data_IF_857578933175
#
_entry.id   IF_857578933175
#
_cell.length_a   1.000
_cell.length_b   1.000
_cell.length_c   1.000
_cell.angle_alpha   90.00
_cell.angle_beta   90.00
_cell.angle_gamma   90.00
#
_symmetry.space_group_name_H-M   'P 1'
#
loop_
_entity.id
_entity.type
_entity.pdbx_description
1 polymer ?
#
# COMPACT_ATOMS: atom_id res chain seq x y z
N UNK A 1 -2.48 23.91 -17.23
CA UNK A 1 -3.23 23.16 -16.76
C UNK A 1 -4.48 23.04 -16.73
N UNK A 2 -5.69 23.63 -16.84
CA UNK A 2 -7.00 23.59 -16.68
C UNK A 2 -7.29 22.78 -17.92
N UNK A 3 -6.98 23.04 -19.34
CA UNK A 3 -7.19 22.28 -20.41
C UNK A 3 -7.10 21.00 -20.79
N UNK A 4 -5.55 20.31 -20.08
CA UNK A 4 -4.99 19.40 -20.00
C UNK A 4 -5.69 18.48 -19.18
N UNK A 5 -6.05 19.28 -17.91
CA UNK A 5 -7.15 18.26 -17.13
C UNK A 5 -8.10 18.05 -17.77
N UNK A 6 -8.78 18.60 -18.07
CA UNK A 6 -10.10 18.96 -18.99
C UNK A 6 -9.65 17.85 -20.42
N UNK A 7 -8.92 17.69 -20.78
CA UNK A 7 -8.53 16.57 -22.00
C UNK A 7 -7.90 14.99 -21.09
N UNK A 8 -7.56 14.87 -19.82
CA UNK A 8 -7.62 13.44 -19.80
C UNK A 8 -8.73 13.36 -18.67
N UNK A 9 -9.82 13.98 -17.75
CA UNK A 9 -11.57 13.63 -18.02
C UNK A 9 -11.89 13.39 -19.66
N UNK A 10 -11.75 13.97 -20.37
CA UNK A 10 -12.54 13.55 -21.44
C UNK A 10 -12.01 12.27 -22.26
N UNK A 11 -10.50 11.93 -22.15
CA UNK A 11 -10.07 10.63 -22.74
C UNK A 11 -9.91 9.72 -21.93
N UNK A 12 -9.63 9.59 -20.54
CA UNK A 12 -9.13 9.06 -19.79
C UNK A 12 -10.70 8.45 -18.75
N UNK A 13 -11.65 9.02 -18.61
CA UNK A 13 -12.94 8.57 -17.67
C UNK A 13 -13.56 7.38 -17.81
N UNK A 14 -13.41 6.93 -18.89
CA UNK A 14 -13.96 5.63 -19.19
C UNK A 14 -13.01 3.92 -18.41
N UNK A 15 -11.61 4.32 -18.35
CA UNK A 15 -10.92 3.88 -17.77
C UNK A 15 -11.09 4.08 -16.19
N UNK A 16 -11.46 5.28 -15.85
CA UNK A 16 -11.98 5.20 -14.47
C UNK A 16 -13.28 4.73 -14.05
N UNK A 17 -14.50 4.56 -15.11
CA UNK A 17 -15.46 4.12 -14.85
C UNK A 17 -15.39 2.59 -14.63
N UNK A 18 -14.58 2.01 -15.54
CA UNK A 18 -14.25 0.34 -15.73
C UNK A 18 -13.37 -0.07 -14.44
N UNK A 19 -12.41 0.54 -13.97
CA UNK A 19 -11.94 0.85 -12.44
C UNK A 19 -12.93 0.79 -11.01
N UNK A 20 -13.99 2.20 -11.42
CA UNK A 20 -14.78 1.57 -9.78
C UNK A 20 -15.77 0.68 -10.58
N UNK A 21 -16.17 0.59 -11.53
CA UNK A 21 -17.61 -1.08 -11.70
C UNK A 21 -16.48 -1.81 -11.35
N UNK A 22 -15.68 -2.58 -11.65
CA UNK A 22 -15.42 -4.08 -11.40
C UNK A 22 -15.29 -4.31 -9.65
N UNK A 23 -14.47 -3.03 -9.14
CA UNK A 23 -14.82 -3.67 -7.16
C UNK A 23 -15.78 -3.06 -6.56
N UNK A 24 -16.50 -1.96 -7.48
CA UNK A 24 -17.86 -1.75 -6.80
C UNK A 24 -18.72 -3.05 -6.83
N UNK A 25 -18.96 -3.42 -7.96
CA UNK A 25 -19.50 -4.92 -8.37
C UNK A 25 -19.15 -5.95 -7.43
N UNK A 26 -18.33 -6.19 -7.54
CA UNK A 26 -17.32 -7.28 -6.33
C UNK A 26 -17.61 -7.31 -4.89
N UNK A 27 -17.48 -6.20 -4.73
CA UNK A 27 -17.89 -5.22 -3.09
C UNK A 27 -19.38 -5.66 -2.87
N UNK A 28 -20.31 -4.81 -3.78
CA UNK A 28 -21.68 -5.44 -3.40
C UNK A 28 -22.37 -6.54 -3.99
N UNK A 29 -21.76 -7.51 -4.61
CA UNK A 29 -22.24 -8.72 -4.37
C UNK A 29 -21.37 -9.49 -2.66
N UNK A 30 -20.38 -8.66 -2.34
CA UNK A 30 -19.57 -9.57 -1.11
C UNK A 30 -20.67 -9.14 0.00
N UNK A 31 -21.26 -7.83 -0.16
CA UNK A 31 -22.21 -6.86 0.77
C UNK A 31 -23.59 -7.67 0.72
N UNK A 32 -24.16 -8.45 -0.46
CA UNK A 32 -25.32 -8.78 -0.53
C UNK A 32 -25.19 -10.58 0.15
N UNK A 33 -24.37 -11.15 -0.26
CA UNK A 33 -24.34 -12.59 0.40
C UNK A 33 -23.69 -12.68 1.96
N UNK A 34 -23.02 -11.73 2.45
CA UNK A 34 -22.46 -12.37 3.51
C UNK A 34 -23.67 -11.24 4.44
N UNK A 35 -24.65 -10.42 4.07
CA UNK A 35 -25.14 -9.77 4.75
C UNK A 35 -26.63 -10.31 5.25
N UNK A 36 -27.39 -10.74 4.01
CA UNK A 36 -28.33 -11.77 4.18
C UNK A 36 -28.07 -12.85 4.91
N UNK A 37 -27.06 -13.58 4.71
CA UNK A 37 -26.41 -14.77 5.61
C UNK A 37 -26.07 -15.05 6.74
N UNK A 38 -25.82 -13.91 6.96
CA UNK A 38 -25.12 -13.53 9.00
C UNK A 38 -26.01 -12.39 9.68
N UNK A 39 -26.71 -12.59 9.24
CA UNK A 39 -27.84 -11.17 10.04
C UNK A 39 -29.12 -11.47 10.38
N UNK A 40 -30.01 -12.66 9.04
CA UNK A 40 -30.79 -13.15 9.34
C UNK A 40 -30.61 -14.70 9.76
N UNK A 41 -29.26 -15.19 9.94
CA UNK A 41 -29.89 -16.66 9.84
C UNK A 41 -29.24 -17.63 11.40
N UNK A 42 -28.93 -16.52 12.06
CA UNK A 42 -28.26 -17.14 13.42
C UNK A 42 -29.45 -16.91 14.65
N UNK A 43 -30.00 -17.71 14.92
CA UNK A 43 -30.77 -18.31 16.40
C UNK A 43 -32.05 -17.30 16.83
N UNK A 44 -33.29 -18.22 16.82
CA UNK A 44 -33.94 -17.36 17.52
C UNK A 44 -34.19 -16.70 18.66
N UNK A 45 -34.30 -15.79 18.76
CA UNK A 45 -33.86 -15.24 20.60
C UNK A 45 -32.76 -14.02 20.91
N UNK A 46 -31.78 -13.64 19.97
CA UNK A 46 -30.48 -12.90 20.48
C UNK A 46 -30.11 -12.52 18.94
N UNK A 47 -30.48 -11.29 18.69
CA UNK A 47 -29.66 -10.47 17.61
C UNK A 47 -28.55 -10.60 18.00
N UNK A 48 -27.63 -11.28 17.36
CA UNK A 48 -25.96 -11.04 17.60
C UNK A 48 -25.77 -10.05 16.77
N UNK A 49 -25.88 -8.78 16.53
CA UNK A 49 -25.50 -7.89 15.31
C UNK A 49 -23.35 -8.16 15.16
N UNK A 50 -22.92 -8.64 14.83
CA UNK A 50 -21.70 -9.02 13.74
C UNK A 50 -21.26 -7.84 13.57
N UNK A 51 -19.71 -7.75 13.68
CA UNK A 51 -18.89 -6.54 13.01
C UNK A 51 -19.30 -6.45 11.18
N UNK A 52 -19.49 -5.19 10.76
CA UNK A 52 -20.02 -4.99 9.40
C UNK A 52 -18.36 -5.01 8.78
N UNK A 53 -17.74 -5.93 9.38
CA UNK A 53 -16.58 -6.59 8.44
C UNK A 53 -16.49 -6.55 7.17
N UNK A 54 -17.42 -6.87 6.19
CA UNK A 54 -17.30 -6.64 5.01
C UNK A 54 -17.07 -5.58 4.35
N UNK A 55 -17.32 -4.33 5.32
CA UNK A 55 -16.28 -3.17 4.96
C UNK A 55 -14.84 -3.47 4.86
N UNK A 56 -13.85 -4.19 5.10
CA UNK A 56 -12.54 -4.54 5.33
C UNK A 56 -12.30 -5.46 3.86
N UNK A 57 -13.47 -5.70 3.01
CA UNK A 57 -12.89 -5.88 1.65
C UNK A 57 -12.89 -4.64 0.21
N UNK A 58 -13.45 -3.91 1.31
CA UNK A 58 -13.59 -2.27 0.34
C UNK A 58 -12.04 -2.04 0.27
N UNK A 59 -11.98 -2.10 1.32
CA UNK A 59 -10.46 -1.45 2.42
C UNK A 59 -9.26 -2.00 1.04
N UNK A 60 -9.39 -3.72 0.86
CA UNK A 60 -8.48 -4.19 0.58
C UNK A 60 -8.53 -3.81 -1.35
N UNK A 61 -9.59 -3.61 -1.56
CA UNK A 61 -9.49 -3.47 -3.01
C UNK A 61 -9.39 -2.05 -3.40
N UNK A 62 -8.87 -0.92 -2.67
CA UNK A 62 -8.84 0.67 -2.50
C UNK A 62 -7.08 -0.21 -2.27
N UNK A 63 -6.82 -0.64 -1.23
CA UNK A 63 -4.97 -1.01 -1.37
C UNK A 63 -4.33 -1.16 -2.58
N UNK A 64 -5.24 -2.10 -3.51
CA UNK A 64 -4.78 -2.83 -4.93
C UNK A 64 -4.88 -1.81 -5.75
N UNK A 65 -5.60 -1.04 -5.87
CA UNK A 65 -5.88 0.45 -6.88
C UNK A 65 -5.12 1.20 -6.69
N UNK A 66 -4.68 1.61 -5.91
CA UNK A 66 -3.82 2.72 -5.37
C UNK A 66 -2.42 2.95 -6.84
N UNK A 67 -1.68 1.27 -6.50
CA UNK A 67 -0.70 1.19 -7.08
C UNK A 67 -0.95 1.00 -8.56
N UNK A 68 -2.22 0.66 -8.96
CA UNK A 68 -2.78 0.52 -10.13
C UNK A 68 -3.16 1.72 -10.47
N UNK A 69 -3.58 2.70 -10.07
CA UNK A 69 -3.56 4.43 -10.87
C UNK A 69 -2.36 5.06 -10.72
N UNK A 70 -1.54 4.61 -9.82
CA UNK A 70 -0.51 5.56 -9.65
C UNK A 70 0.54 4.85 -11.31
N UNK A 71 0.68 3.83 -11.58
CA UNK A 71 1.08 3.41 -12.51
C UNK A 71 0.42 4.03 -13.93
N UNK A 72 -0.57 3.66 -13.70
CA UNK A 72 -1.61 3.66 -15.48
C UNK A 72 -1.41 5.74 -15.37
N UNK A 73 -1.23 6.48 -14.57
CA UNK A 73 -1.17 8.08 -14.44
C UNK A 73 0.42 8.50 -14.69
N UNK A 74 1.09 7.57 -14.49
CA UNK A 74 2.91 8.11 -13.87
C UNK A 74 3.47 7.68 -15.47
N UNK A 75 2.83 6.36 -15.63
CA UNK A 75 3.71 5.78 -16.82
C UNK A 75 4.12 6.47 -18.02
N UNK A 76 3.25 7.62 -18.38
CA UNK A 76 3.79 8.75 -19.36
C UNK A 76 5.45 9.05 -18.84
N UNK A 77 5.37 9.32 -17.97
CA UNK A 77 6.88 9.49 -17.78
C UNK A 77 8.06 8.02 -17.50
N UNK A 78 7.80 7.11 -18.26
CA UNK A 78 8.53 5.95 -18.01
C UNK A 78 8.45 4.84 -19.29
N UNK A 79 7.79 5.91 -20.13
CA UNK A 79 7.38 5.28 -21.83
C UNK A 79 8.34 5.91 -22.56
N UNK A 80 9.16 5.10 -23.09
CA UNK A 80 10.12 5.89 -23.90
C UNK A 80 9.08 6.27 -25.14
N UNK A 81 7.96 5.48 -25.71
CA UNK A 81 7.68 5.76 -26.76
C UNK A 81 6.41 6.98 -27.14
N UNK A 82 6.14 7.30 -25.44
CA UNK A 82 5.32 8.24 -25.42
C UNK A 82 5.67 9.71 -24.77
N UNK A 83 7.18 9.34 -23.94
CA UNK A 83 7.84 10.39 -23.47
C UNK A 83 7.99 11.73 -24.74
N UNK A 84 8.44 11.61 -25.51
CA UNK A 84 8.65 12.64 -26.75
C UNK A 84 7.34 13.18 -27.20
N UNK A 85 6.27 12.76 -27.38
CA UNK A 85 4.92 13.20 -27.54
C UNK A 85 4.44 13.91 -25.91
N UNK A 86 4.11 13.51 -25.15
CA UNK A 86 4.26 14.53 -23.95
C UNK A 86 5.45 16.12 -23.68
N UNK A 87 6.83 15.50 -23.34
CA UNK A 87 7.40 16.36 -23.61
C UNK A 87 7.28 17.50 -24.55
N UNK A 88 6.71 17.30 -25.62
CA UNK A 88 7.00 18.21 -26.64
C UNK A 88 5.59 19.42 -26.23
N UNK A 89 4.41 19.13 -25.75
CA UNK A 89 3.62 19.71 -25.52
C UNK A 89 3.97 21.07 -24.59
N UNK A 90 2.83 22.28 -25.26
CA UNK A 90 3.75 23.85 -24.37
C UNK A 90 3.28 23.73 -22.86
N UNK A 91 3.47 22.89 -21.67
CA UNK A 91 3.50 22.64 -20.71
C UNK A 91 4.79 22.23 -19.72
N UNK A 92 4.93 22.92 -18.78
CA UNK A 92 5.55 22.23 -17.71
C UNK A 92 6.30 21.32 -17.52
N UNK A 93 7.02 20.64 -17.39
CA UNK A 93 6.75 18.93 -16.85
C UNK A 93 6.49 18.54 -15.29
N UNK A 94 6.22 19.60 -14.86
CA UNK A 94 6.22 20.03 -13.29
C UNK A 94 4.73 20.22 -12.99
N UNK A 95 3.81 21.02 -14.14
CA UNK A 95 2.72 21.29 -13.95
C UNK A 95 1.70 20.18 -14.89
N UNK A 96 2.44 19.22 -16.11
CA UNK A 96 2.30 17.87 -16.49
C UNK A 96 2.19 16.81 -15.11
N UNK A 97 3.35 16.68 -14.53
CA UNK A 97 3.39 15.95 -13.35
C UNK A 97 2.42 16.21 -12.15
N UNK A 98 1.67 17.51 -11.99
CA UNK A 98 1.02 17.66 -10.89
C UNK A 98 -0.54 17.59 -11.26
N UNK A 99 -0.70 17.70 -12.63
CA UNK A 99 -1.87 17.51 -13.38
C UNK A 99 -2.48 15.90 -13.56
N UNK A 100 -1.39 14.80 -13.58
CA UNK A 100 -1.59 13.65 -13.43
C UNK A 100 -2.19 12.69 -12.38
N UNK A 101 -0.87 13.71 -10.83
CA UNK A 101 -1.24 13.23 -9.77
C UNK A 101 -2.36 14.13 -9.38
N UNK A 102 -2.88 14.92 -9.30
CA UNK A 102 -4.08 15.26 -9.29
C UNK A 102 -5.51 14.72 -10.29
N UNK A 103 -4.95 14.54 -11.39
CA UNK A 103 -6.26 13.74 -11.94
C UNK A 103 -6.42 12.39 -11.47
N UNK A 104 -4.77 11.35 -11.02
CA UNK A 104 -5.37 10.38 -10.62
C UNK A 104 -6.06 9.90 -9.09
N UNK A 105 -5.42 11.28 -7.92
CA UNK A 105 -6.60 11.39 -7.05
C UNK A 105 -7.66 11.32 -6.92
N UNK A 106 -8.09 12.22 -8.44
CA UNK A 106 -10.05 12.39 -8.11
C UNK A 106 -9.97 10.99 -8.91
N UNK A 107 -9.81 10.15 -9.33
CA UNK A 107 -9.64 9.10 -9.74
C UNK A 107 -10.20 8.11 -8.76
N UNK A 108 -9.11 7.98 -8.29
CA UNK A 108 -8.87 7.30 -6.77
C UNK A 108 -10.39 7.63 -6.03
N UNK A 109 -10.26 8.78 -5.69
CA UNK A 109 -11.88 9.45 -5.23
C UNK A 109 -12.72 9.08 -5.21
N UNK A 110 -12.70 8.88 -6.89
CA UNK A 110 -14.66 8.88 -7.69
C UNK A 110 -14.48 6.88 -7.62
N UNK A 111 -13.31 6.27 -7.03
CA UNK A 111 -13.35 4.88 -7.68
C UNK A 111 -13.87 4.35 -5.95
N UNK A 112 -13.42 5.08 -5.23
CA UNK A 112 -13.45 5.03 -3.25
C UNK A 112 -15.12 5.17 -2.86
N UNK A 113 -15.52 6.18 -3.59
CA UNK A 113 -16.87 7.22 -3.31
C UNK A 113 -17.78 6.44 -3.52
N UNK A 114 -17.67 5.65 -5.09
CA UNK A 114 -18.96 5.01 -5.74
C UNK A 114 -18.67 3.81 -5.08
N UNK A 115 -17.53 2.68 -4.56
CA UNK A 115 -17.80 1.56 -4.50
C UNK A 115 -18.18 1.79 -2.72
N UNK A 116 -17.46 2.45 -2.07
CA UNK A 116 -18.46 2.59 -0.29
C UNK A 116 -19.98 3.31 -0.60
N UNK A 117 -20.22 4.22 -0.90
CA UNK A 117 -21.44 4.82 -1.14
C UNK A 117 -22.50 3.63 -1.87
N UNK A 118 -22.28 3.14 -2.32
CA UNK A 118 -23.18 1.89 -2.82
C UNK A 118 -23.06 0.54 -2.15
N UNK A 119 -22.23 -0.12 -1.55
CA UNK A 119 -22.13 -0.71 -0.45
C UNK A 119 -22.74 -0.59 0.67
N UNK A 120 -22.55 1.03 1.13
CA UNK A 120 -23.51 1.37 2.42
C UNK A 120 -24.84 1.89 2.26
N UNK A 121 -25.40 2.10 1.17
CA UNK A 121 -26.57 2.12 0.87
C UNK A 121 -27.25 0.49 0.90
N UNK A 122 -26.53 -0.38 0.01
CA UNK A 122 -27.30 -1.63 0.02
C UNK A 122 -26.94 -2.24 1.79
N UNK A 123 -26.28 -1.81 2.34
CA UNK A 123 -25.96 -2.53 3.80
C UNK A 123 -26.65 -2.04 4.78
N UNK A 124 -27.24 -0.94 4.43
CA UNK A 124 -27.97 0.01 5.70
C UNK A 124 -29.75 -0.29 5.03
N UNK A 125 -29.93 -0.76 4.02
CA UNK A 125 -30.90 -1.65 3.29
C UNK A 125 -31.51 -2.49 3.54
N UNK A 126 -30.13 -3.95 3.60
CA UNK A 126 -30.27 -4.94 4.26
C UNK A 126 -30.57 -5.17 5.59
N UNK A 127 -30.10 -4.41 6.20
CA UNK A 127 -29.90 -4.24 7.69
C UNK A 127 -30.98 -3.15 8.48
N UNK A 128 -31.29 -2.74 7.76
CA UNK A 128 -32.88 -1.62 8.49
C UNK A 128 -32.05 -0.50 9.25
N UNK A 129 -31.53 -0.21 8.97
CA UNK A 129 -29.71 1.11 9.69
C UNK A 129 -29.84 0.42 11.07
N UNK A 130 -29.82 -0.77 11.42
CA UNK A 130 -29.70 -0.92 12.78
C UNK A 130 -28.04 -0.89 13.10
N UNK A 131 -27.01 -0.42 12.18
CA UNK A 131 -25.75 -0.10 12.87
C UNK A 131 -25.46 1.69 12.32
N UNK A 132 -24.60 2.34 13.42
CA UNK A 132 -24.35 3.79 13.54
C UNK A 132 -23.62 4.30 12.38
N UNK A 133 -24.52 4.41 11.46
CA UNK A 133 -24.13 4.99 9.92
C UNK A 133 -23.03 6.32 10.06
N UNK A 134 -22.89 7.17 11.50
CA UNK A 134 -22.06 8.41 11.70
C UNK A 134 -20.75 7.73 11.64
N UNK A 135 -20.35 6.25 12.25
CA UNK A 135 -18.75 5.68 11.97
C UNK A 135 -18.67 5.23 11.02
N UNK A 136 -19.66 4.72 9.94
CA UNK A 136 -19.27 4.70 8.88
C UNK A 136 -18.92 5.38 7.81
N UNK A 137 -19.43 6.69 8.28
CA UNK A 137 -19.31 8.15 7.23
C UNK A 137 -17.67 8.42 7.40
N UNK A 138 -17.54 8.18 8.90
CA UNK A 138 -16.07 8.66 9.43
C UNK A 138 -14.81 7.56 8.60
N UNK A 139 -15.34 6.40 8.85
CA UNK A 139 -14.44 5.25 7.61
C UNK A 139 -14.25 5.70 6.63
N UNK A 140 -15.44 6.31 5.59
CA UNK A 140 -14.81 7.02 4.56
C UNK A 140 -14.24 7.90 4.29
N UNK A 141 -13.84 9.37 5.23
CA UNK A 141 -13.35 10.25 5.87
C UNK A 141 -11.51 9.69 5.97
N UNK A 142 -11.47 8.43 6.91
CA UNK A 142 -10.29 8.21 7.23
C UNK A 142 -9.68 7.70 5.96
N UNK A 143 -10.68 7.11 5.28
CA UNK A 143 -9.99 6.20 4.23
C UNK A 143 -9.27 7.01 3.08
N UNK A 144 -10.05 8.03 2.70
CA UNK A 144 -10.04 9.32 1.86
C UNK A 144 -8.34 10.07 2.17
N UNK A 145 -8.18 10.41 3.45
CA UNK A 145 -6.98 11.13 4.24
C UNK A 145 -5.91 9.50 3.71
N UNK A 146 -5.81 8.33 3.86
CA UNK A 146 -4.87 7.61 3.55
C UNK A 146 -4.53 6.97 2.29
N UNK A 147 -5.92 7.16 1.84
CA UNK A 147 -5.97 7.24 -0.12
C UNK A 147 -3.99 8.49 -0.39
N UNK A 148 -4.71 9.26 -0.04
CA UNK A 148 -3.80 10.76 -0.47
C UNK A 148 -2.54 10.56 0.12
N UNK A 149 -2.14 10.15 1.47
CA UNK A 149 -0.71 9.07 1.74
C UNK A 149 -0.20 8.26 1.39
N UNK A 150 -0.91 7.36 0.56
CA UNK A 150 -0.30 6.42 0.24
C UNK A 150 -0.07 6.66 -1.21
N UNK A 151 -1.03 7.17 -2.13
CA UNK A 151 -0.98 7.27 -3.31
C UNK A 151 0.43 8.53 -3.25
N UNK A 152 0.60 9.24 -2.80
CA UNK A 152 1.67 10.08 -2.64
C UNK A 152 3.05 9.45 -2.73
N UNK A 153 3.28 8.59 -1.77
CA UNK A 153 4.42 7.78 -1.53
C UNK A 153 4.46 6.66 -2.72
N UNK A 154 3.26 6.17 -3.21
CA UNK A 154 3.41 5.34 -4.25
C UNK A 154 3.90 5.45 -5.70
N UNK A 155 2.98 7.00 -5.55
CA UNK A 155 3.99 8.12 -7.18
C UNK A 155 5.38 8.32 -6.96
N UNK A 156 5.74 8.53 -5.51
CA UNK A 156 7.23 8.42 -4.85
C UNK A 156 8.14 7.50 -5.87
N UNK A 157 7.92 6.70 -5.55
CA UNK A 157 8.35 5.35 -5.33
C UNK A 157 8.44 4.98 -7.32
N UNK A 158 7.67 5.09 -7.48
CA UNK A 158 7.31 4.76 -9.36
C UNK A 158 7.97 6.02 -9.45
N UNK A 159 8.29 7.04 -9.84
CA UNK A 159 9.13 7.73 -10.21
C UNK A 159 10.59 8.00 -9.81
N UNK A 160 11.13 7.41 -9.28
CA UNK A 160 12.58 6.74 -8.91
C UNK A 160 12.81 5.97 -10.14
N UNK A 161 12.01 5.12 -10.90
CA UNK A 161 12.40 4.49 -11.99
C UNK A 161 12.71 4.87 -13.29
N UNK A 162 13.69 4.82 -13.71
CA UNK A 162 13.72 5.10 -15.11
C UNK A 162 12.81 3.92 -16.06
N UNK A 163 12.35 3.86 -15.90
CA UNK A 163 11.00 2.41 -16.42
C UNK A 163 10.12 2.05 -15.93
N UNK A 164 8.86 1.66 -16.75
CA UNK A 164 7.63 1.07 -15.93
C UNK A 164 8.09 -0.53 -15.11
N UNK A 165 8.90 -1.68 -15.77
CA UNK A 165 8.82 -2.43 -15.04
C UNK A 165 9.85 -2.48 -13.45
N UNK A 166 10.73 -1.78 -13.44
CA UNK A 166 11.60 -0.87 -11.98
C UNK A 166 10.43 0.04 -11.32
N UNK A 167 10.06 0.66 -11.74
CA UNK A 167 8.98 1.33 -11.26
C UNK A 167 7.86 0.56 -10.61
N UNK A 168 7.31 -0.48 -11.22
CA UNK A 168 6.82 -1.68 -10.50
C UNK A 168 7.49 -2.47 -9.30
N UNK A 169 8.47 -3.05 -9.92
CA UNK A 169 9.85 -3.62 -9.14
C UNK A 169 10.07 -2.17 -7.34
N UNK A 170 9.90 -1.04 -7.57
CA UNK A 170 10.08 -0.66 -6.90
C UNK A 170 9.12 -0.90 -5.90
N UNK A 171 7.97 -0.74 -6.07
CA UNK A 171 6.35 -0.16 -5.61
C UNK A 171 6.28 -1.45 -4.35
N UNK A 172 6.72 -2.89 -5.46
CA UNK A 172 7.16 -4.01 -4.79
C UNK A 172 7.45 -4.40 -3.60
N UNK A 173 8.99 -3.76 -4.05
CA UNK A 173 9.97 -4.75 -2.74
C UNK A 173 9.72 -3.43 -1.54
N UNK A 174 9.54 -1.90 -1.69
CA UNK A 174 9.23 -1.00 -0.32
C UNK A 174 8.41 -1.97 0.20
N UNK A 175 7.17 -2.09 -0.76
CA UNK A 175 5.96 -3.22 0.63
C UNK A 175 6.37 -4.31 1.06
N UNK A 176 7.13 -4.85 0.97
CA UNK A 176 8.06 -6.29 1.04
C UNK A 176 8.75 -5.77 2.19
N UNK A 177 9.55 -4.79 2.28
CA UNK A 177 10.73 -4.39 2.92
C UNK A 177 10.39 -4.01 4.17
N UNK A 178 8.82 -3.15 4.09
CA UNK A 178 8.65 -2.54 5.44
C UNK A 178 7.19 -3.55 5.99
N UNK A 179 6.98 -4.49 5.55
CA UNK A 179 6.66 -6.10 6.11
C UNK A 179 8.04 -6.74 6.51
N UNK A 180 8.67 -6.98 6.34
CA UNK A 180 9.69 -7.29 6.98
C UNK A 180 10.23 -6.80 7.80
N UNK A 181 10.49 -5.61 8.27
CA UNK A 181 10.98 -4.46 8.88
C UNK A 181 10.24 -4.49 10.00
N UNK A 182 8.94 -4.47 9.77
CA UNK A 182 7.37 -5.06 10.57
C UNK A 182 7.49 -6.17 11.48
N UNK A 183 7.65 -7.04 10.70
CA UNK A 183 7.99 -8.67 11.44
C UNK A 183 9.48 -8.54 12.26
N UNK A 184 10.39 -8.19 11.60
CA UNK A 184 11.79 -7.75 12.63
C UNK A 184 11.74 -7.09 13.80
N UNK A 185 10.58 -6.09 13.58
CA UNK A 185 10.59 -5.39 15.12
C UNK A 185 9.94 -5.75 16.28
N UNK A 186 8.70 -6.96 15.57
CA UNK A 186 7.85 -7.69 16.66
C UNK A 186 8.71 -9.05 17.27
N UNK A 187 9.77 -9.36 16.60
CA UNK A 187 10.78 -10.68 17.31
C UNK A 187 10.68 -10.65 18.38
N UNK A 188 10.39 -11.18 19.48
CA UNK A 188 10.47 -11.76 20.88
C UNK A 188 11.08 -10.99 21.72
N UNK A 189 12.44 -10.86 21.05
CA UNK A 189 13.48 -9.63 21.55
C UNK A 189 13.54 -8.31 21.69
N UNK A 190 13.00 -7.66 20.38
CA UNK A 190 12.32 -6.43 20.11
C UNK A 190 11.22 -6.00 20.79
N UNK A 191 10.33 -6.88 20.98
CA UNK A 191 9.21 -6.80 22.07
C UNK A 191 8.89 -5.96 23.28
N UNK A 192 10.02 -6.12 24.16
CA UNK A 192 10.64 -5.77 25.19
C UNK A 192 10.69 -4.25 25.09
N UNK A 193 11.00 -3.73 23.64
CA UNK A 193 10.92 -2.35 23.77
C UNK A 193 9.91 -1.28 23.67
N UNK A 194 9.02 -2.28 23.07
CA UNK A 194 7.26 -1.87 23.85
C UNK A 194 6.77 -2.14 21.98
N UNK A 195 7.34 -2.38 20.81
CA UNK A 195 7.12 -2.93 19.48
C UNK A 195 6.54 -4.40 19.44
N UNK A 196 5.35 -4.48 19.89
CA UNK A 196 4.35 -5.74 20.30
C UNK A 196 3.57 -6.33 18.91
N UNK A 197 3.75 -5.26 17.83
CA UNK A 197 2.91 -5.53 16.78
C UNK A 197 3.21 -6.05 15.23
N UNK A 198 3.28 -6.96 15.24
CA UNK A 198 3.78 -7.55 13.56
C UNK A 198 3.78 -6.64 12.27
N UNK A 199 2.79 -5.94 12.45
CA UNK A 199 2.43 -4.83 10.95
C UNK A 199 2.55 -3.59 11.10
N UNK A 200 2.51 -3.18 12.68
CA UNK A 200 3.21 -1.84 13.09
C UNK A 200 3.76 -0.47 11.91
N UNK A 201 4.77 -1.08 10.91
CA UNK A 201 5.79 -0.36 10.24
C UNK A 201 5.05 -0.75 8.54
N UNK A 202 3.87 -1.12 8.56
CA UNK A 202 3.33 -1.57 7.12
C UNK A 202 2.45 -0.37 7.20
N UNK A 203 2.51 0.36 5.76
CA UNK A 203 1.88 1.20 5.06
C UNK A 203 0.44 1.38 5.66
N UNK A 204 -0.53 0.16 5.39
CA UNK A 204 -1.76 0.08 5.72
C UNK A 204 -2.04 -0.55 6.89
N UNK A 205 -0.67 -0.19 8.00
CA UNK A 205 -1.85 -1.23 9.24
C UNK A 205 -2.32 0.23 9.98
N UNK A 206 -2.11 1.81 9.74
CA UNK A 206 -3.19 2.80 10.57
C UNK A 206 -4.44 2.56 10.12
N UNK A 207 -4.30 2.62 8.61
CA UNK A 207 -5.95 2.54 8.39
C UNK A 207 -6.66 1.17 8.70
N UNK A 208 -5.88 0.10 8.51
CA UNK A 208 -6.28 -1.35 8.78
C UNK A 208 -6.96 -1.31 10.12
N UNK A 209 -6.03 -0.76 11.33
CA UNK A 209 -6.34 -0.51 12.70
C UNK A 209 -7.95 0.64 12.68
N UNK A 210 -7.71 1.89 12.00
CA UNK A 210 -8.99 2.56 11.87
C UNK A 210 -10.04 1.79 11.86
N UNK A 211 -10.24 1.11 10.09
CA UNK A 211 -11.13 0.58 9.88
C UNK A 211 -11.98 -0.41 10.61
N UNK A 212 -10.99 -1.55 11.57
CA UNK A 212 -11.80 -2.54 12.29
C UNK A 212 -11.97 -1.78 13.27
N UNK A 213 -11.58 -0.39 14.62
CA UNK A 213 -12.21 -0.12 15.56
C UNK A 213 -13.55 0.75 14.88
N UNK A 214 -13.34 1.33 13.67
CA UNK A 214 -14.57 2.01 13.38
C UNK A 214 -15.81 1.01 13.14
N UNK A 215 -15.55 0.03 12.48
CA UNK A 215 -16.64 -1.15 12.25
C UNK A 215 -16.87 -1.85 13.52
N UNK A 216 -16.17 -2.09 14.56
CA UNK A 216 -16.53 -2.47 16.17
C UNK A 216 -17.17 -1.68 16.51
N UNK A 217 -17.52 -0.13 16.64
CA UNK A 217 -18.03 0.92 17.32
C UNK A 217 -19.32 1.12 16.50
N UNK A 218 -19.24 1.00 15.36
CA UNK A 218 -20.37 0.97 14.54
C UNK A 218 -21.81 0.37 15.12
N UNK A 219 -21.37 -1.03 15.37
CA UNK A 219 -22.24 -1.71 15.96
C UNK A 219 -23.59 -1.32 17.00
N UNK A 220 -24.79 -1.83 16.77
CA UNK A 220 -25.67 -1.20 17.95
C UNK A 220 -25.50 -1.59 19.30
N UNK A 221 -25.69 -0.65 20.67
CA UNK A 221 -25.60 -1.36 21.54
C UNK A 221 -26.39 -2.71 21.91
N UNK A 222 -25.97 -3.65 22.57
CA UNK A 222 -26.94 -4.83 22.99
C UNK A 222 -26.62 -5.38 24.08
N UNK A 223 -27.08 -4.12 24.97
CA UNK A 223 -27.73 -4.40 26.49
C UNK A 223 -27.12 -5.43 26.94
N UNK A 224 -25.09 -6.01 26.72
CA UNK A 224 -24.88 -7.24 27.20
C UNK A 224 -23.60 -6.83 27.41
N UNK A 225 -22.54 -6.74 28.47
CA UNK A 225 -21.33 -6.69 28.72
C UNK A 225 -20.33 -7.82 27.51
N UNK A 226 -20.53 -7.32 26.32
CA UNK A 226 -19.10 -7.90 25.22
C UNK A 226 -18.18 -7.49 25.64
N UNK A 227 -17.16 -7.89 26.73
CA UNK A 227 -15.78 -7.05 26.93
C UNK A 227 -14.99 -6.52 25.91
N UNK A 228 -14.89 -5.45 25.82
CA UNK A 228 -13.92 -4.85 24.90
C UNK A 228 -13.02 -5.43 25.41
N UNK A 229 -12.58 -6.57 24.42
CA UNK A 229 -10.93 -6.82 23.96
C UNK A 229 -10.58 -6.54 22.95
N UNK A 230 -10.86 -5.37 22.44
CA UNK A 230 -10.02 -4.87 21.33
C UNK A 230 -9.73 -3.12 21.46
N UNK A 231 -8.94 -2.95 22.19
CA UNK A 231 -8.00 -1.71 22.84
C UNK A 231 -7.28 -1.34 21.30
N UNK A 232 -7.94 0.13 20.48
CA UNK A 232 -7.45 0.68 19.57
C UNK A 232 -5.55 0.84 20.08
N UNK A 233 -5.28 0.66 19.68
CA UNK A 233 -3.47 0.91 19.68
C UNK A 233 -3.37 2.32 19.42
N UNK A 234 -3.72 3.12 20.37
CA UNK A 234 -3.51 4.53 19.78
C UNK A 234 -1.86 4.80 19.39
N UNK A 235 -1.07 4.70 19.65
CA UNK A 235 0.62 4.99 20.23
C UNK A 235 1.11 4.22 18.68
N UNK A 236 0.21 3.04 18.26
CA UNK A 236 1.12 2.94 17.07
C UNK A 236 0.55 3.00 16.35
N UNK A 237 -0.94 3.35 15.84
CA UNK A 237 -1.35 4.33 14.72
C UNK A 237 -0.49 5.36 14.75
N UNK A 238 -0.35 6.32 15.95
CA UNK A 238 0.29 7.48 15.58
C UNK A 238 1.04 7.43 14.72
N UNK A 239 1.82 6.75 15.27
CA UNK A 239 3.59 6.49 15.05
C UNK A 239 3.57 6.55 13.56
N UNK A 240 2.47 5.25 13.05
CA UNK A 240 2.76 4.70 11.86
C UNK A 240 2.19 5.63 10.79
N UNK A 241 0.80 6.60 11.34
CA UNK A 241 0.50 7.55 10.37
C UNK A 241 1.13 8.91 10.32
N UNK A 242 2.35 9.21 11.13
CA UNK A 242 3.23 10.44 11.29
C UNK A 242 4.70 9.79 10.23
N UNK A 243 4.53 8.09 10.43
CA UNK A 243 6.07 7.94 9.63
C UNK A 243 5.68 8.33 7.86
N UNK A 244 4.41 7.49 7.62
CA UNK A 244 3.98 7.63 6.04
C UNK A 244 3.42 9.01 5.23
N UNK A 245 2.48 9.91 6.74
CA UNK A 245 2.47 11.34 6.16
C UNK A 245 3.68 12.07 6.16
N UNK A 246 4.64 12.04 7.02
CA UNK A 246 6.12 12.49 6.74
C UNK A 246 6.76 12.16 5.50
N UNK A 247 6.70 10.61 5.27
CA UNK A 247 7.55 10.03 4.13
C UNK A 247 6.94 10.49 2.61
N UNK A 248 5.36 10.52 2.73
CA UNK A 248 4.52 11.20 1.70
C UNK A 248 4.33 12.46 1.07
N UNK A 249 4.74 13.63 2.29
CA UNK A 249 4.91 14.84 1.75
C UNK A 249 6.58 14.81 1.51
N UNK A 250 7.26 14.53 1.85
CA UNK A 250 8.82 14.64 1.22
C UNK A 250 8.78 13.85 0.01
N UNK A 251 8.21 12.45 -0.08
CA UNK A 251 8.02 12.27 -1.39
C UNK A 251 7.71 12.80 -2.67
N UNK A 252 6.61 13.74 -2.12
CA UNK A 252 5.91 14.43 -3.31
C UNK A 252 7.47 15.73 -2.70
N UNK A 253 7.35 16.28 -2.64
CA UNK A 253 8.38 17.45 -2.99
C UNK A 253 9.36 17.46 -3.56
N UNK A 254 10.13 16.07 -3.03
CA UNK A 254 11.37 15.36 -4.02
C UNK A 254 11.10 14.91 -5.40
N UNK A 255 9.48 14.71 -5.49
CA UNK A 255 9.13 14.20 -6.86
C UNK A 255 9.14 15.38 -7.62
N UNK A 256 8.61 16.30 -7.05
CA UNK A 256 7.99 17.72 -7.86
C UNK A 256 9.35 18.58 -8.22
N UNK A 257 10.76 18.43 -7.42
CA UNK A 257 11.84 19.19 -7.38
C UNK A 257 12.72 18.33 -8.54
N UNK A 258 12.69 16.42 -8.47
CA UNK A 258 13.67 16.22 -9.66
C UNK A 258 12.72 15.98 -11.07
N UNK A 259 11.86 15.51 -11.13
CA UNK A 259 11.01 16.18 -12.51
C UNK A 259 11.42 17.14 -13.35
N UNK A 260 12.14 18.17 -12.33
CA UNK A 260 12.94 19.74 -13.49
C UNK A 260 14.20 19.29 -13.72
N UNK A 261 15.40 18.38 -13.18
CA UNK A 261 15.90 18.40 -13.64
C UNK A 261 16.72 16.59 -14.11
N UNK A 262 15.68 15.77 -14.16
CA UNK A 262 15.66 14.77 -14.86
C UNK A 262 15.64 14.66 -16.54
N UNK A 263 17.05 14.07 -17.02
CA UNK A 263 16.51 14.22 -18.37
C UNK A 263 16.26 13.01 -18.87
N UNK A 264 15.82 13.57 -20.24
CA UNK A 264 14.50 12.63 -20.76
C UNK A 264 15.35 11.61 -21.65
N UNK A 265 16.82 11.29 -21.82
CA UNK A 265 17.99 10.27 -21.94
C UNK A 265 17.73 8.92 -21.00
N UNK A 266 17.20 9.76 -19.79
CA UNK A 266 17.52 8.21 -19.07
C UNK A 266 16.18 7.27 -18.71
N UNK A 267 15.48 8.13 -19.40
CA UNK A 267 13.77 7.23 -19.57
C UNK A 267 14.31 5.79 -20.59
N UNK A 268 13.51 4.53 -19.94
CA UNK A 268 14.19 3.15 -20.73
C UNK A 268 15.92 2.29 -20.49
N UNK A 269 16.56 3.23 -19.93
CA UNK A 269 17.52 3.19 -19.32
C UNK A 269 17.58 2.35 -17.81
N UNK A 270 18.96 1.63 -17.33
CA UNK A 270 18.88 1.19 -16.13
C UNK A 270 18.18 1.95 -15.11
N UNK A 271 17.53 1.65 -14.31
CA UNK A 271 17.24 2.76 -12.72
C UNK A 271 18.09 2.62 -11.77
N UNK A 272 19.44 3.63 -11.58
CA UNK A 272 20.42 3.77 -10.48
C UNK A 272 20.11 4.61 -9.87
N UNK A 273 18.96 4.38 -9.44
CA UNK A 273 18.30 5.72 -8.10
C UNK A 273 18.74 4.76 -6.85
N UNK A 274 19.23 5.68 -5.34
CA UNK A 274 19.84 5.39 -4.42
C UNK A 274 18.57 4.42 -3.55
N UNK A 275 17.24 5.25 -4.04
CA UNK A 275 15.97 4.66 -2.96
C UNK A 275 15.58 3.47 -4.05
N UNK A 276 16.29 2.89 -5.07
CA UNK A 276 15.63 1.80 -6.06
C UNK A 276 16.57 0.62 -5.20
N UNK A 277 16.48 -0.82 -6.35
CA UNK A 277 17.08 -1.91 -5.88
C UNK A 277 18.38 -1.89 -5.37
N UNK A 278 19.18 -1.03 -5.28
CA UNK A 278 20.18 -1.25 -4.16
C UNK A 278 20.44 -0.76 -3.54
N UNK A 279 19.53 -0.18 -2.46
CA UNK A 279 18.98 0.28 -0.85
C UNK A 279 17.86 -1.14 -0.69
N UNK A 280 16.83 -1.17 -1.42
CA UNK A 280 15.52 -2.04 -0.76
C UNK A 280 15.81 -3.48 -1.29
N UNK A 281 16.69 -4.01 -1.95
CA UNK A 281 16.84 -5.28 -1.95
C UNK A 281 17.86 -5.86 -0.98
N UNK A 282 19.11 -4.99 -0.75
CA UNK A 282 19.62 -5.61 0.78
C UNK A 282 18.86 -5.46 2.11
N UNK A 283 18.03 -4.38 1.82
CA UNK A 283 16.99 -3.49 2.98
C UNK A 283 16.23 -4.89 3.36
N UNK A 284 15.47 -5.60 2.49
CA UNK A 284 15.03 -6.84 2.17
C UNK A 284 15.44 -7.77 2.86
N UNK A 285 16.11 -8.03 2.03
CA UNK A 285 17.69 -9.01 2.62
C UNK A 285 17.83 -9.17 3.96
N UNK A 286 18.20 -8.05 4.66
CA UNK A 286 18.47 -8.14 5.92
C UNK A 286 17.25 -8.76 6.84
N UNK A 287 15.84 -7.60 6.71
CA UNK A 287 15.21 -8.20 8.02
C UNK A 287 14.58 -9.36 7.49
N UNK A 288 14.50 -9.94 6.11
CA UNK A 288 13.63 -11.11 5.82
C UNK A 288 14.71 -12.18 6.85
N UNK A 289 16.05 -12.47 6.65
CA UNK A 289 17.29 -13.17 7.02
C UNK A 289 16.83 -13.21 8.66
N UNK A 290 17.03 -12.18 9.25
CA UNK A 290 16.85 -11.65 10.58
C UNK A 290 15.57 -12.64 11.14
N UNK A 291 14.69 -12.19 10.26
CA UNK A 291 13.31 -12.26 10.89
C UNK A 291 12.73 -13.94 10.42
N UNK A 292 13.87 -14.72 10.09
CA UNK A 292 13.55 -16.21 9.81
C UNK A 292 13.44 -16.82 10.95
N UNK A 293 13.69 -16.85 11.79
CA UNK A 293 13.20 -17.04 13.08
C UNK A 293 11.62 -17.25 13.51
N UNK A 294 11.17 -16.03 13.64
CA UNK A 294 10.18 -15.61 14.01
C UNK A 294 8.58 -16.72 12.60
N UNK A 295 9.10 -16.89 11.84
CA UNK A 295 9.00 -17.61 10.19
C UNK A 295 8.64 -18.98 10.49
N UNK A 296 9.98 -19.90 10.70
CA UNK A 296 10.28 -21.14 10.52
C UNK A 296 10.85 -21.53 12.14
N UNK A 297 10.47 -21.41 13.16
CA UNK A 297 10.44 -21.35 14.64
C UNK A 297 12.11 -22.04 14.65
N UNK A 298 12.95 -21.94 13.79
CA UNK A 298 14.11 -22.74 14.02
C UNK A 298 15.08 -21.49 12.33
N UNK A 299 16.45 -21.41 12.81
CA UNK A 299 17.41 -20.48 12.06
C UNK A 299 17.81 -21.70 10.89
N UNK A 300 16.97 -22.38 9.71
CA UNK A 300 17.60 -23.15 8.85
C UNK A 300 18.34 -22.48 7.54
N UNK A 301 19.75 -23.05 7.69
CA UNK A 301 20.41 -22.40 6.48
C UNK A 301 20.26 -22.86 5.09
N UNK A 302 18.61 -23.72 4.95
CA UNK A 302 18.10 -24.07 3.96
C UNK A 302 17.42 -22.65 3.33
N UNK A 303 16.74 -22.05 4.20
CA UNK A 303 16.20 -20.66 4.49
C UNK A 303 16.99 -19.77 4.16
N UNK A 304 17.99 -18.93 4.68
CA UNK A 304 19.09 -18.31 4.54
C UNK A 304 19.43 -18.27 3.32
N UNK A 305 19.39 -19.65 2.59
CA UNK A 305 20.33 -19.53 1.11
C UNK A 305 19.31 -19.66 0.10
N UNK A 306 17.75 -20.02 0.54
CA UNK A 306 16.59 -19.63 -0.58
C UNK A 306 16.61 -17.90 -0.59
N UNK A 307 17.05 -17.43 0.50
CA UNK A 307 16.78 -15.94 0.46
C UNK A 307 18.05 -15.59 -0.53
N UNK A 308 18.98 -16.02 -0.07
CA UNK A 308 20.09 -15.34 -0.99
C UNK A 308 20.38 -15.39 -2.28
N UNK A 309 19.26 -16.48 -2.64
CA UNK A 309 19.07 -17.09 -4.04
C UNK A 309 18.17 -15.88 -4.85
N UNK A 310 17.33 -15.87 -3.54
CA UNK A 310 15.61 -14.96 -4.47
C UNK A 310 16.90 -13.79 -4.39
N UNK A 311 17.37 -12.90 -3.39
CA UNK A 311 18.53 -11.80 -3.31
C UNK A 311 19.29 -11.55 -5.19
N UNK A 312 19.79 -12.74 -5.49
CA UNK A 312 20.63 -12.72 -6.61
C UNK A 312 19.76 -12.79 -8.00
N UNK A 313 18.86 -13.29 -7.44
CA UNK A 313 17.65 -13.47 -9.04
C UNK A 313 17.06 -12.00 -9.20
N UNK A 314 16.91 -11.15 -8.20
CA UNK A 314 16.58 -9.83 -7.49
C UNK A 314 17.26 -9.07 -8.65
N UNK A 315 18.67 -8.80 -8.34
CA UNK A 315 19.63 -8.36 -8.56
C UNK A 315 19.54 -8.61 -10.36
N UNK A 316 19.46 -9.85 -10.66
CA UNK A 316 19.57 -10.39 -11.95
C UNK A 316 18.38 -9.45 -12.91
N UNK A 317 17.49 -9.61 -12.59
CA UNK A 317 15.92 -8.97 -12.93
C UNK A 317 16.13 -7.31 -13.06
N UNK A 318 16.81 -6.63 -12.55
CA UNK A 318 16.75 -5.57 -11.98
C UNK A 318 18.26 -4.90 -13.04
N UNK A 319 18.97 -5.61 -12.84
CA UNK A 319 20.24 -5.45 -13.97
C UNK A 319 19.98 -5.33 -15.49
N UNK A 320 19.19 -6.64 -15.58
CA UNK A 320 18.99 -7.13 -17.10
C UNK A 320 20.35 -7.47 -17.55
N UNK A 321 21.42 -8.26 -16.55
CA UNK A 321 22.57 -8.44 -16.95
C UNK A 321 22.87 -10.08 -16.13
N UNK A 322 23.34 -10.83 -16.47
CA UNK A 322 23.91 -12.16 -15.88
C UNK A 322 25.30 -12.11 -15.25
N UNK A 323 26.04 -11.23 -15.13
CA UNK A 323 27.19 -11.12 -14.83
C UNK A 323 27.03 -10.33 -13.51
N UNK A 324 27.61 -11.37 -12.37
CA UNK A 324 27.61 -10.98 -11.17
C UNK A 324 28.90 -10.24 -11.12
N UNK A 325 28.44 -8.68 -10.35
CA UNK A 325 29.60 -7.97 -10.13
C UNK A 325 30.32 -8.04 -8.48
N UNK A 326 31.31 -7.85 -8.02
CA UNK A 326 31.34 -7.55 -6.63
C UNK A 326 30.81 -6.95 -5.64
N UNK A 327 30.07 -5.86 -6.38
CA UNK A 327 29.17 -5.04 -5.53
C UNK A 327 27.46 -5.44 -5.44
N UNK A 328 27.41 -6.09 -6.33
CA UNK A 328 26.31 -7.07 -6.26
C UNK A 328 26.05 -8.42 -5.02
N UNK A 329 27.50 -9.34 -5.31
CA UNK A 329 27.73 -10.27 -3.98
C UNK A 329 27.76 -9.33 -2.72
N UNK A 330 28.67 -8.29 -2.61
CA UNK A 330 28.90 -7.41 -1.04
C UNK A 330 27.28 -6.97 -0.81
N UNK A 331 26.19 -6.61 -1.75
CA UNK A 331 24.69 -6.34 -1.69
C UNK A 331 24.01 -7.45 -0.98
N UNK A 332 24.77 -8.31 -1.28
CA UNK A 332 23.15 -9.61 -1.27
C UNK A 332 24.28 -10.57 0.36
N UNK A 333 25.07 -10.46 0.29
CA UNK A 333 26.37 -11.11 1.34
C UNK A 333 26.39 -10.47 2.99
N UNK A 334 26.64 -9.40 2.45
CA UNK A 334 26.83 -8.68 3.76
C UNK A 334 25.28 -8.06 4.89
N UNK A 335 24.16 -8.00 4.30
CA UNK A 335 23.39 -7.68 5.12
C UNK A 335 22.67 -9.23 5.55
N UNK A 336 23.51 -10.45 4.97
CA UNK A 336 22.78 -11.85 5.92
C UNK A 336 23.72 -11.78 6.56
N UNK A 337 25.20 -11.56 6.47
CA UNK A 337 26.08 -11.79 7.35
C UNK A 337 25.59 -10.79 8.40
N UNK A 338 25.28 -9.40 8.33
CA UNK A 338 24.92 -8.93 9.81
C UNK A 338 23.87 -9.22 10.32
N UNK A 339 22.80 -10.17 9.51
CA UNK A 339 21.21 -10.69 10.24
C UNK A 339 21.76 -12.14 11.20
N UNK A 340 22.79 -12.80 10.30
CA UNK A 340 23.29 -13.99 11.24
C UNK A 340 24.35 -13.53 12.51
N UNK A 341 24.70 -12.45 12.49
CA UNK A 341 25.63 -12.03 13.72
C UNK A 341 24.69 -11.58 14.30
N UNK A 342 23.47 -10.59 14.05
CA UNK A 342 21.83 -10.44 15.12
C UNK A 342 21.73 -11.34 15.67
N UNK A 343 21.30 -12.63 15.38
CA UNK A 343 20.48 -13.37 15.54
C UNK A 343 21.12 -14.54 16.25
N UNK A 344 22.63 -14.58 16.06
CA UNK A 344 23.24 -14.84 16.80
C UNK A 344 23.75 -14.40 18.62
N UNK A 345 24.23 -12.78 18.58
CA UNK A 345 23.54 -12.20 19.63
C UNK A 345 22.94 -11.86 20.48
N UNK A 346 21.20 -12.11 19.75
CA UNK A 346 19.64 -12.65 20.23
C UNK A 346 19.27 -13.49 20.59
N UNK A 347 20.21 -15.05 20.59
CA UNK A 347 19.94 -16.22 21.21
C UNK A 347 20.52 -16.09 22.35
#
# INVERSE_FOLDING_TARGET
MKLYLIYLIKNKWLQTLVMALIPTLIFLISVLMNTYRYYHELIPGRPTFRTPDVFASALVFIMILIPIVTIFRLYIFRNSKDVDLYYSLPVSRQQLLLTQLFFGFIQLLFIWTTMYFIGLIAFSILTDGSFLTGYLLLLYLVTIFYIAVLYGLTSYLFLKANTLVDGIAFIIIFHTAFLFLSTFLASTQIRMLGFTHAFMFNPFYSISQLTYNLLYISRPDIGGSVPITHSLEIPHVFINSLIFVTLSIFGFILSYQSIRTEKSENIGRLSLSKIGYKSLIPLNLLFISASTYTFFYSTSFIAIAIIAAAGFIGYFIMRRSVKITWVDIASVVTPIIIAIIYISIMR
#
